data_IF_776951745475
#
_entry.id   IF_776951745475
#
_cell.length_a   1.000
_cell.length_b   1.000
_cell.length_c   1.000
_cell.angle_alpha   90.00
_cell.angle_beta   90.00
_cell.angle_gamma   90.00
#
_symmetry.space_group_name_H-M   'P 1'
#
loop_
_entity.id
_entity.type
_entity.pdbx_description
1 polymer ?
#
# COMPACT_ATOMS: atom_id res chain seq x y z
N UNK A 1 89.45 22.26 -1.54
CA UNK A 1 88.56 22.97 -2.78
C UNK A 1 86.81 22.01 -3.20
N UNK A 2 86.01 21.82 -2.87
CA UNK A 2 84.78 20.99 -3.50
C UNK A 2 83.71 22.15 -3.42
N UNK A 3 83.00 22.62 -4.31
CA UNK A 3 82.10 23.46 -4.18
C UNK A 3 80.90 22.36 -4.61
N UNK A 4 79.85 21.68 -3.58
CA UNK A 4 78.54 21.13 -4.53
C UNK A 4 77.29 22.21 -4.81
N UNK A 5 77.50 22.30 -6.47
CA UNK A 5 76.30 22.64 -6.99
C UNK A 5 75.22 21.86 -6.99
N UNK A 6 74.10 22.96 -5.75
CA UNK A 6 72.80 22.09 -5.78
C UNK A 6 71.86 22.47 -6.90
N UNK A 7 70.94 21.38 -7.85
CA UNK A 7 70.54 21.76 -9.40
C UNK A 7 69.29 22.00 -8.36
N UNK A 8 68.78 23.19 -8.06
CA UNK A 8 67.67 23.33 -7.48
C UNK A 8 66.78 23.12 -9.17
N UNK A 9 66.51 21.96 -9.57
CA UNK A 9 64.99 22.03 -10.47
C UNK A 9 64.02 22.23 -9.85
N UNK A 10 63.57 23.93 -10.53
CA UNK A 10 62.04 24.89 -9.98
C UNK A 10 61.39 23.88 -11.27
N UNK A 11 60.67 22.70 -10.16
CA UNK A 11 59.29 22.30 -11.05
C UNK A 11 58.55 23.24 -11.01
N UNK A 12 58.27 23.46 -12.14
CA UNK A 12 57.24 24.47 -12.87
C UNK A 12 55.88 23.78 -12.11
N UNK A 13 55.13 25.05 -11.14
CA UNK A 13 53.96 24.60 -10.51
C UNK A 13 52.75 25.25 -11.76
N UNK A 14 52.52 24.43 -12.61
CA UNK A 14 51.30 25.01 -13.79
C UNK A 14 50.15 24.61 -12.36
N UNK A 15 49.91 25.82 -11.99
CA UNK A 15 48.50 26.44 -11.53
C UNK A 15 47.13 25.99 -12.37
N UNK A 16 46.13 25.21 -11.65
CA UNK A 16 45.22 24.78 -12.39
C UNK A 16 44.36 26.02 -12.70
N UNK A 17 44.07 26.42 -14.07
CA UNK A 17 43.36 27.86 -14.01
C UNK A 17 42.22 27.85 -14.03
N UNK A 18 41.78 29.27 -13.12
CA UNK A 18 40.58 29.34 -13.28
C UNK A 18 39.31 29.18 -14.08
N UNK A 19 39.36 29.38 -15.40
CA UNK A 19 38.98 29.08 -16.58
C UNK A 19 38.79 27.14 -16.50
N UNK A 20 39.60 26.47 -16.49
CA UNK A 20 39.70 25.12 -16.71
C UNK A 20 38.89 24.60 -15.60
N UNK A 21 38.82 25.57 -13.70
CA UNK A 21 37.48 24.60 -12.97
C UNK A 21 36.24 25.31 -13.42
N UNK A 22 35.87 26.42 -13.96
CA UNK A 22 34.81 26.78 -14.50
C UNK A 22 34.49 26.14 -15.47
N UNK A 23 34.83 26.18 -16.44
CA UNK A 23 34.13 24.98 -17.73
C UNK A 23 33.90 23.59 -17.23
N UNK A 24 34.57 22.93 -16.23
CA UNK A 24 34.18 21.92 -15.59
C UNK A 24 32.69 21.80 -14.69
N UNK A 25 32.50 22.81 -13.81
CA UNK A 25 31.66 23.16 -12.97
C UNK A 25 30.29 23.22 -13.81
N UNK A 26 30.90 23.90 -15.21
CA UNK A 26 29.42 23.99 -16.57
C UNK A 26 28.81 23.26 -16.58
N UNK A 27 30.07 22.14 -16.87
CA UNK A 27 29.60 20.92 -17.49
C UNK A 27 29.25 20.01 -16.51
N UNK A 28 29.56 19.73 -15.59
CA UNK A 28 28.90 18.93 -14.40
C UNK A 28 27.37 19.74 -14.25
N UNK A 29 27.30 21.24 -13.83
CA UNK A 29 25.85 21.71 -13.47
C UNK A 29 24.81 21.00 -14.69
N UNK A 30 25.28 20.91 -16.17
CA UNK A 30 24.31 20.44 -17.42
C UNK A 30 24.09 19.44 -17.01
N UNK A 31 25.05 18.14 -16.90
CA UNK A 31 24.62 16.42 -16.54
C UNK A 31 23.63 16.64 -15.44
N UNK A 32 24.03 17.12 -14.39
CA UNK A 32 23.49 17.28 -13.23
C UNK A 32 21.53 17.62 -13.54
N UNK A 33 21.50 18.78 -14.44
CA UNK A 33 20.26 19.52 -14.08
C UNK A 33 19.56 17.91 -14.93
N UNK A 34 19.86 17.58 -16.32
CA UNK A 34 19.48 16.17 -17.02
C UNK A 34 19.01 15.24 -16.13
N UNK A 35 20.14 14.51 -15.08
CA UNK A 35 20.04 13.80 -14.37
C UNK A 35 18.97 13.48 -13.57
N UNK A 36 18.78 14.39 -12.66
CA UNK A 36 17.32 14.80 -11.50
C UNK A 36 16.38 14.20 -12.31
N UNK A 37 15.42 15.06 -13.33
CA UNK A 37 14.42 14.25 -13.67
C UNK A 37 14.00 12.67 -13.95
N UNK A 38 15.51 12.34 -14.91
CA UNK A 38 15.38 10.54 -14.77
C UNK A 38 15.20 9.89 -13.25
N UNK A 39 16.19 10.37 -12.72
CA UNK A 39 16.17 9.53 -10.91
C UNK A 39 15.00 9.67 -10.21
N UNK A 40 14.61 11.16 -10.62
CA UNK A 40 13.20 10.95 -9.77
C UNK A 40 12.00 9.91 -10.19
N UNK A 41 11.98 9.65 -11.57
CA UNK A 41 10.79 8.89 -12.03
C UNK A 41 11.33 7.72 -11.83
N UNK A 42 12.29 7.24 -11.77
CA UNK A 42 13.35 5.77 -11.58
C UNK A 42 12.78 5.50 -10.13
N UNK A 43 12.80 6.12 -9.08
CA UNK A 43 12.76 6.04 -8.11
C UNK A 43 11.11 5.87 -7.56
N UNK A 44 10.66 6.77 -8.37
CA UNK A 44 8.94 6.42 -8.07
C UNK A 44 8.61 5.52 -8.75
N UNK A 45 9.00 4.43 -9.53
CA UNK A 45 8.86 3.22 -10.39
C UNK A 45 9.79 2.01 -9.33
N UNK A 46 10.26 2.52 -9.20
CA UNK A 46 10.64 1.46 -7.90
C UNK A 46 9.75 1.18 -6.72
N UNK A 47 9.84 2.66 -6.04
CA UNK A 47 8.84 2.56 -4.75
C UNK A 47 7.32 1.57 -5.46
N UNK A 48 6.56 2.18 -6.31
CA UNK A 48 5.66 1.32 -6.90
C UNK A 48 5.87 0.11 -6.71
N UNK A 49 7.05 -0.56 -7.65
CA UNK A 49 6.96 -2.06 -8.07
C UNK A 49 6.95 -2.28 -6.46
N UNK A 50 7.95 -1.79 -5.18
CA UNK A 50 8.28 -2.28 -3.90
C UNK A 50 6.73 -2.58 -3.34
N UNK A 51 5.83 -1.78 -3.23
CA UNK A 51 4.30 -1.73 -2.58
C UNK A 51 3.36 -2.57 -3.31
N UNK A 52 3.53 -3.18 -4.72
CA UNK A 52 2.68 -4.32 -5.36
C UNK A 52 3.25 -5.20 -5.15
N UNK A 53 4.49 -5.76 -4.86
CA UNK A 53 5.25 -6.97 -4.18
C UNK A 53 4.77 -7.14 -2.75
N UNK A 54 4.55 -6.34 -1.87
CA UNK A 54 4.19 -6.42 -0.76
C UNK A 54 2.29 -6.41 -0.70
N UNK A 55 1.73 -5.66 -1.36
CA UNK A 55 0.53 -6.34 -1.82
C UNK A 55 0.19 -7.35 -1.79
N UNK A 56 0.99 -7.98 -2.90
CA UNK A 56 1.21 -9.81 -3.43
C UNK A 56 1.22 -10.63 -2.22
N UNK A 57 1.89 -10.50 -1.16
CA UNK A 57 2.19 -10.97 -0.24
C UNK A 57 0.62 -10.85 0.67
N UNK A 58 0.69 -9.78 1.15
CA UNK A 58 -1.04 -9.52 1.41
C UNK A 58 -2.04 -10.16 1.05
N UNK A 59 -2.51 -10.25 -0.62
CA UNK A 59 -3.04 -11.14 -1.28
C UNK A 59 -3.34 -12.60 -0.58
N UNK A 60 -1.72 -13.29 -0.51
CA UNK A 60 -1.36 -14.56 -0.26
C UNK A 60 -1.56 -14.77 0.77
N UNK A 61 -1.40 -13.75 1.75
CA UNK A 61 -1.70 -14.18 3.37
C UNK A 61 -3.59 -14.09 3.80
N UNK A 62 -3.49 -13.13 3.24
CA UNK A 62 -5.54 -13.21 3.27
C UNK A 62 -6.29 -14.07 2.82
N UNK A 63 -5.68 -14.36 1.71
CA UNK A 63 -6.31 -15.75 1.13
C UNK A 63 -6.18 -17.02 2.30
N UNK A 64 -5.11 -17.27 2.58
CA UNK A 64 -4.58 -18.60 3.30
C UNK A 64 -5.36 -18.34 4.74
N UNK A 65 -5.96 -17.32 5.26
CA UNK A 65 -6.59 -16.88 6.74
C UNK A 65 -8.31 -17.30 6.47
N UNK A 66 -8.39 -16.69 4.82
CA UNK A 66 -9.89 -16.78 5.04
C UNK A 66 -9.89 -18.70 4.33
N UNK A 67 -9.23 -19.05 4.08
CA UNK A 67 -9.31 -20.90 3.70
C UNK A 67 -9.59 -21.69 4.85
N UNK A 68 -8.21 -20.48 6.05
CA UNK A 68 -8.61 -21.38 7.33
C UNK A 68 -9.87 -21.12 8.24
N UNK A 69 -10.31 -19.79 7.98
CA UNK A 69 -11.79 -19.59 8.36
C UNK A 69 -12.67 -20.66 8.26
N UNK A 70 -12.61 -20.69 6.61
CA UNK A 70 -13.64 -21.90 6.07
C UNK A 70 -13.89 -22.96 6.35
N UNK A 71 -12.48 -23.63 6.64
CA UNK A 71 -12.03 -24.82 7.46
C UNK A 71 -12.83 -25.05 8.92
N UNK A 72 -12.82 -23.87 9.47
CA UNK A 72 -13.41 -24.01 11.14
C UNK A 72 -15.19 -24.17 10.87
N UNK A 73 -15.61 -23.59 9.84
CA UNK A 73 -17.39 -23.82 9.29
C UNK A 73 -17.96 -22.68 8.90
N UNK A 74 -18.56 -22.85 7.71
CA UNK A 74 -19.20 -21.31 7.12
C UNK A 74 -20.13 -20.73 8.36
N UNK A 75 -20.24 -21.06 9.51
CA UNK A 75 -21.52 -20.22 10.43
C UNK A 75 -19.98 -18.90 10.89
N UNK A 76 -19.17 -19.05 10.99
CA UNK A 76 -17.85 -18.19 11.22
C UNK A 76 -17.71 -17.26 10.60
N UNK A 77 -18.19 -17.23 9.10
CA UNK A 77 -17.86 -16.16 8.31
C UNK A 77 -19.14 -15.69 8.11
N UNK A 78 -20.60 -16.50 8.50
CA UNK A 78 -21.88 -15.95 8.32
C UNK A 78 -21.53 -14.85 9.46
N UNK A 79 -21.14 -15.09 10.32
CA UNK A 79 -21.64 -13.41 11.43
C UNK A 79 -20.46 -12.96 10.99
N UNK A 80 -19.42 -12.46 10.96
CA UNK A 80 -18.43 -12.05 10.70
C UNK A 80 -19.43 -10.97 9.34
N UNK A 81 -20.05 -11.63 7.81
CA UNK A 81 -20.43 -11.24 7.16
C UNK A 81 -22.02 -10.70 7.89
N UNK A 82 -22.71 -10.65 8.71
CA UNK A 82 -23.33 -10.09 9.68
C UNK A 82 -23.21 -8.90 10.44
N UNK A 83 -21.71 -8.44 10.58
CA UNK A 83 -21.43 -7.77 11.40
C UNK A 83 -21.18 -6.18 10.90
N UNK A 84 -22.45 -6.05 10.53
CA UNK A 84 -23.13 -4.76 9.82
C UNK A 84 -23.14 -3.33 10.98
N UNK A 85 -21.70 -2.74 11.37
CA UNK A 85 -21.53 -1.54 12.15
C UNK A 85 -21.82 -0.15 11.48
N UNK A 86 -23.07 0.13 11.41
CA UNK A 86 -22.92 1.74 10.98
C UNK A 86 -22.08 2.90 11.48
N UNK A 87 -21.01 3.44 10.35
CA UNK A 87 -20.53 4.92 10.26
C UNK A 87 -19.65 4.61 9.48
N UNK A 88 -20.46 5.48 8.06
CA UNK A 88 -19.78 5.94 7.08
C UNK A 88 -19.11 4.62 5.75
N UNK A 89 -19.46 3.63 6.22
CA UNK A 89 -18.84 2.57 4.71
C UNK A 89 -20.11 1.45 5.19
N UNK A 90 -20.82 0.88 4.39
CA UNK A 90 -19.95 -1.22 3.58
C UNK A 90 -20.65 -2.21 4.62
N UNK A 91 -20.33 -1.68 6.39
CA UNK A 91 -20.55 -3.05 6.90
C UNK A 91 -19.27 -3.84 7.13
N UNK A 92 -18.16 -2.87 7.24
CA UNK A 92 -16.99 -3.64 7.06
C UNK A 92 -16.62 -4.35 8.60
N UNK A 93 -15.82 -5.64 8.36
CA UNK A 93 -15.07 -6.16 9.56
C UNK A 93 -13.85 -5.49 9.98
N UNK A 94 -13.82 -5.18 11.33
CA UNK A 94 -12.69 -4.67 11.47
C UNK A 94 -12.01 -5.90 12.23
N UNK A 95 -11.28 -6.53 11.55
CA UNK A 95 -9.47 -7.03 12.23
C UNK A 95 -8.58 -6.13 13.36
N UNK A 96 -8.48 -4.45 13.17
CA UNK A 96 -7.28 -3.51 13.97
C UNK A 96 -7.59 -3.58 14.76
N UNK A 97 -9.00 -3.26 15.27
CA UNK A 97 -9.07 -2.54 16.77
C UNK A 97 -9.69 -3.59 17.87
N UNK A 98 -10.44 -4.75 17.79
CA UNK A 98 -11.18 -5.39 18.23
C UNK A 98 -12.18 -4.25 18.73
N UNK A 99 -12.84 -2.83 18.22
CA UNK A 99 -13.68 -2.27 18.42
C UNK A 99 -15.24 -2.79 17.73
N UNK A 100 -15.98 -2.29 18.76
CA UNK A 100 -17.47 -2.28 18.33
C UNK A 100 -18.14 -3.63 17.11
N UNK A 101 -18.22 -4.18 18.43
CA UNK A 101 -18.74 -5.87 17.91
C UNK A 101 -18.36 -6.31 17.36
N UNK A 102 -16.66 -6.21 17.76
CA UNK A 102 -15.99 -7.13 17.38
C UNK A 102 -15.35 -8.34 18.22
N UNK A 103 -14.99 -9.52 18.53
CA UNK A 103 -14.83 -10.05 19.51
C UNK A 103 -12.93 -9.77 19.67
N UNK A 104 -12.81 -10.65 20.83
CA UNK A 104 -10.77 -11.24 20.59
C UNK A 104 -10.71 -11.35 19.03
N UNK A 105 -11.28 -12.41 19.07
CA UNK A 105 -10.87 -13.34 17.78
C UNK A 105 -11.26 -12.66 16.59
N UNK A 106 -11.51 -11.93 16.24
CA UNK A 106 -11.11 -11.09 14.77
C UNK A 106 -9.84 -10.05 14.94
N UNK A 107 -9.50 -10.09 15.86
CA UNK A 107 -8.22 -9.37 16.39
C UNK A 107 -7.23 -10.47 15.86
N UNK A 108 -7.54 -11.97 16.64
CA UNK A 108 -6.48 -12.75 16.21
C UNK A 108 -6.58 -13.04 14.58
N UNK A 109 -7.82 -12.64 13.96
CA UNK A 109 -7.84 -13.05 12.36
C UNK A 109 -6.80 -11.93 11.78
N UNK A 110 -6.42 -10.61 12.58
CA UNK A 110 -5.90 -9.71 11.58
C UNK A 110 -4.55 -9.80 12.03
N UNK A 111 -3.95 -10.59 13.03
CA UNK A 111 -2.88 -10.74 13.67
C UNK A 111 -1.86 -11.54 13.00
N UNK A 112 -3.08 -12.92 12.29
CA UNK A 112 -2.80 -13.88 11.36
C UNK A 112 -2.29 -13.49 10.01
N UNK A 113 -3.36 -12.81 9.33
CA UNK A 113 -2.77 -12.20 8.33
C UNK A 113 -1.58 -11.47 8.44
N UNK A 114 -1.26 -10.31 9.63
CA UNK A 114 0.34 -9.58 9.54
C UNK A 114 1.21 -10.47 9.98
N UNK A 115 0.88 -11.56 10.49
CA UNK A 115 2.16 -12.69 10.60
C UNK A 115 2.26 -13.55 9.62
N UNK A 116 1.37 -13.76 8.67
CA UNK A 116 1.72 -14.27 7.31
C UNK A 116 2.41 -13.52 6.12
N UNK A 117 2.56 -12.60 6.43
CA UNK A 117 3.41 -11.58 5.88
C UNK A 117 4.54 -11.04 6.44
N UNK A 118 4.70 -11.54 7.61
CA UNK A 118 6.45 -11.67 8.16
C UNK A 118 6.10 -9.86 9.04
N UNK A 119 4.81 -9.76 9.12
CA UNK A 119 4.71 -8.34 9.98
C UNK A 119 3.88 -8.91 11.19
N UNK A 120 3.72 -7.79 12.47
CA UNK A 120 3.48 -7.45 13.29
C UNK A 120 2.34 -6.07 13.80
N UNK A 121 1.58 -6.38 14.28
CA UNK A 121 0.92 -5.15 15.26
C UNK A 121 1.72 -3.87 16.04
N UNK A 122 1.57 -3.17 16.12
CA UNK A 122 2.41 -2.08 16.89
C UNK A 122 3.03 -0.84 16.27
N UNK A 123 3.61 -0.45 17.53
CA UNK A 123 4.33 0.75 16.65
C UNK A 123 6.20 0.39 16.08
N UNK A 124 6.20 -0.67 16.43
CA UNK A 124 7.91 -1.21 16.23
C UNK A 124 7.62 -2.46 14.79
N UNK A 125 7.24 -2.80 15.23
CA UNK A 125 6.30 -4.10 14.16
C UNK A 125 6.51 -4.15 12.77
N UNK A 126 6.46 -2.95 12.06
CA UNK A 126 6.30 -2.91 10.47
C UNK A 126 4.96 -3.14 10.13
N UNK A 127 4.16 -2.82 10.97
CA UNK A 127 2.68 -2.79 10.57
C UNK A 127 2.20 -1.76 9.52
N UNK A 128 1.60 -2.31 8.25
CA UNK A 128 1.45 -1.29 7.20
C UNK A 128 0.17 -0.04 8.01
N UNK A 129 0.40 0.51 7.04
CA UNK A 129 -0.17 2.00 7.00
C UNK A 129 -1.93 1.61 6.95
N UNK A 130 -2.40 1.32 5.88
CA UNK A 130 -3.59 0.40 5.91
C UNK A 130 -3.47 -0.69 5.41
N UNK A 131 -4.09 -1.59 5.55
CA UNK A 131 -4.67 -2.82 5.15
C UNK A 131 -6.16 -3.60 5.41
N UNK A 132 -6.28 -3.22 4.16
CA UNK A 132 -8.00 -3.81 3.74
C UNK A 132 -7.91 -5.11 2.48
N UNK A 133 -8.85 -5.96 2.88
CA UNK A 133 -8.54 -7.43 1.84
C UNK A 133 -10.34 -6.92 1.82
N UNK A 134 -10.92 -7.67 0.83
CA UNK A 134 -12.22 -8.03 0.17
C UNK A 134 -12.47 -9.14 -0.01
N UNK A 135 -13.52 -10.26 0.31
CA UNK A 135 -13.88 -11.00 -0.06
C UNK A 135 -15.59 -10.96 -0.87
N UNK A 136 -15.93 -12.47 -1.35
CA UNK A 136 -17.09 -12.54 -1.61
C UNK A 136 -18.35 -12.49 -0.37
N UNK A 137 -19.41 -11.86 -0.16
CA UNK A 137 -19.97 -11.57 0.75
C UNK A 137 -21.10 -12.72 0.87
N UNK A 138 -21.02 -13.67 2.33
CA UNK A 138 -21.61 -14.56 2.74
C UNK A 138 -23.36 -14.24 2.46
N UNK A 139 -24.11 -15.32 2.37
CA UNK A 139 -25.59 -14.97 2.39
C UNK A 139 -26.13 -14.27 0.85
N UNK A 140 -25.04 -14.08 0.22
CA UNK A 140 -25.73 -13.23 -0.81
C UNK A 140 -25.61 -14.20 -1.90
N UNK A 141 -26.25 -15.47 -2.09
CA UNK A 141 -26.25 -16.05 -3.30
C UNK A 141 -24.99 -16.98 -3.77
N UNK A 142 -24.31 -16.35 -3.54
CA UNK A 142 -22.37 -16.67 -3.79
C UNK A 142 -22.13 -18.49 -3.32
N UNK A 143 -21.66 -19.14 -4.23
CA UNK A 143 -20.71 -20.19 -4.22
C UNK A 143 -19.77 -19.80 -2.99
N UNK A 144 -19.21 -21.20 -2.00
CA UNK A 144 -18.34 -20.88 -1.11
C UNK A 144 -16.97 -20.82 -1.11
N UNK A 145 -16.95 -21.18 -2.50
CA UNK A 145 -15.49 -20.65 -3.70
C UNK A 145 -15.53 -19.41 -3.64
N UNK A 146 -16.16 -18.80 -3.98
CA UNK A 146 -16.80 -16.96 -4.49
C UNK A 146 -16.73 -16.27 -2.88
N UNK A 147 -17.07 -17.07 -1.99
CA UNK A 147 -17.20 -16.36 -0.95
C UNK A 147 -15.81 -16.14 0.09
N UNK A 148 -14.81 -16.91 -0.44
CA UNK A 148 -13.13 -17.17 0.22
C UNK A 148 -12.24 -16.31 -0.73
N UNK A 149 -12.91 -15.99 -1.75
CA UNK A 149 -12.11 -16.16 -3.02
C UNK A 149 -11.97 -14.20 -2.48
N UNK A 150 -10.49 -13.77 -1.93
CA UNK A 150 -10.15 -12.69 -2.32
C UNK A 150 -10.22 -11.90 -3.50
N UNK A 151 -11.00 -11.15 -3.74
CA UNK A 151 -10.94 -10.23 -5.26
C UNK A 151 -10.36 -8.62 -4.80
N UNK A 152 -10.50 -8.23 -3.76
CA UNK A 152 -10.13 -6.95 -3.37
C UNK A 152 -8.94 -6.30 -2.51
N UNK A 153 -8.00 -5.72 -2.53
CA UNK A 153 -6.93 -5.77 -1.79
C UNK A 153 -6.80 -3.89 -1.80
N UNK A 154 -6.84 -3.02 -0.86
CA UNK A 154 -6.25 -1.81 -0.80
C UNK A 154 -4.77 -1.93 0.68
N UNK A 155 -3.49 -1.63 -0.13
CA UNK A 155 -2.46 -1.40 0.82
C UNK A 155 -1.84 -0.17 0.59
N UNK A 156 -1.43 0.04 1.91
CA UNK A 156 0.04 1.30 2.00
C UNK A 156 0.04 1.01 2.75
N UNK A 157 1.56 1.07 2.09
CA UNK A 157 3.17 0.62 3.50
C UNK A 157 3.22 2.02 4.42
N UNK A 158 3.35 2.81 4.17
CA UNK A 158 3.95 3.80 5.03
C UNK A 158 2.94 5.57 4.95
N UNK A 159 3.19 6.00 5.32
CA UNK A 159 1.89 7.47 5.76
C UNK A 159 2.51 8.32 4.34
N UNK A 160 3.74 7.91 4.04
CA UNK A 160 4.54 8.79 2.27
C UNK A 160 4.30 7.64 1.52
N UNK A 161 3.85 6.66 1.36
CA UNK A 161 3.54 5.83 0.36
C UNK A 161 2.18 5.57 -0.42
N UNK A 162 2.34 5.27 -1.98
CA UNK A 162 0.87 5.42 -2.51
C UNK A 162 -0.20 4.31 -2.00
N UNK A 163 -1.39 4.30 -2.42
CA UNK A 163 -2.36 3.50 -2.02
C UNK A 163 -2.20 2.72 -3.39
N UNK A 164 -1.87 1.05 -3.35
CA UNK A 164 -2.10 0.41 -4.32
C UNK A 164 -3.29 -0.55 -3.92
N UNK A 165 -4.08 -0.64 -5.34
CA UNK A 165 -5.68 -1.28 -5.26
C UNK A 165 -5.10 -2.59 -5.95
N UNK A 166 -5.64 -3.94 -5.60
CA UNK A 166 -5.53 -5.13 -6.19
C UNK A 166 -6.95 -5.50 -6.65
N UNK A 167 -8.10 -5.88 -7.57
CA UNK A 167 -9.23 -5.39 -7.92
C UNK A 167 -8.91 -6.51 -9.50
N UNK A 168 -9.92 -7.79 -9.60
CA UNK A 168 -10.47 -8.73 -10.57
C UNK A 168 -9.03 -8.99 -11.35
N UNK A 169 -8.41 -9.19 -11.00
CA UNK A 169 -6.55 -9.63 -11.56
C UNK A 169 -5.91 -8.25 -11.73
N UNK A 170 -6.40 -7.01 -11.72
CA UNK A 170 -5.83 -5.77 -12.08
C UNK A 170 -5.19 -4.93 -11.05
N UNK A 171 -4.15 -4.36 -11.17
CA UNK A 171 -3.27 -3.63 -10.29
C UNK A 171 -3.81 -1.70 -10.57
N UNK A 172 -4.21 -1.08 -9.55
CA UNK A 172 -4.36 0.07 -10.32
C UNK A 172 -4.45 0.90 -9.07
N UNK A 173 -4.08 2.20 -9.28
CA UNK A 173 -3.46 3.32 -8.29
C UNK A 173 -4.89 4.47 -7.96
N UNK A 174 -5.85 4.49 -8.75
CA UNK A 174 -6.69 5.14 -8.24
C UNK A 174 -7.52 5.14 -7.57
N UNK A 175 -8.68 5.63 -7.13
CA UNK A 175 -9.11 5.04 -5.80
C UNK A 175 -10.49 4.24 -6.58
N UNK A 176 -11.31 3.08 -6.11
CA UNK A 176 -11.89 1.99 -6.89
C UNK A 176 -13.31 2.38 -7.10
N UNK A 177 -14.00 3.75 -6.52
CA UNK A 177 -15.16 4.21 -6.68
C UNK A 177 -14.82 5.47 -7.55
N UNK A 178 -13.70 6.07 -7.76
CA UNK A 178 -13.81 6.89 -8.66
C UNK A 178 -13.36 6.69 -10.13
N UNK A 179 -12.61 5.33 -9.91
CA UNK A 179 -12.92 5.05 -11.69
C UNK A 179 -13.71 3.46 -12.24
N UNK A 180 -15.06 4.01 -11.05
CA UNK A 180 -15.88 2.41 -10.90
C UNK A 180 -15.85 1.17 -10.98
N UNK A 181 -14.62 0.64 -10.56
CA UNK A 181 -14.27 -0.69 -10.31
C UNK A 181 -15.47 -1.26 -9.14
N UNK A 182 -15.49 0.03 -7.95
CA UNK A 182 -16.84 -0.70 -7.09
C UNK A 182 -17.68 -0.09 -6.97
N UNK A 183 -18.73 -0.07 -7.02
CA UNK A 183 -20.21 0.38 -6.54
C UNK A 183 -20.71 -0.05 -5.53
N UNK A 184 -21.35 1.21 -4.50
CA UNK A 184 -21.75 0.65 -3.54
C UNK A 184 -23.56 0.59 -3.57
N UNK A 185 -24.42 -0.36 -3.42
CA UNK A 185 -25.59 0.36 -3.63
C UNK A 185 -26.36 -0.91 -2.24
N UNK A 186 -27.28 -0.08 -1.91
CA UNK A 186 -27.92 -0.53 -0.37
C UNK A 186 -27.18 -1.17 0.37
N UNK A 187 -26.14 -0.11 0.96
CA UNK A 187 -24.67 -0.23 1.53
C UNK A 187 -23.95 -1.23 1.96
N UNK A 188 -24.34 -2.39 0.30
CA UNK A 188 -23.14 -3.01 0.41
C UNK A 188 -22.26 -2.73 -1.13
N UNK A 189 -21.01 -2.92 -0.77
CA UNK A 189 -19.89 -2.72 -2.11
C UNK A 189 -19.89 -3.71 -2.91
N UNK A 190 -19.93 -3.74 -4.48
CA UNK A 190 -20.17 -4.72 -5.80
C UNK A 190 -19.03 -4.51 -6.06
N UNK A 191 -18.07 -5.48 -6.67
CA UNK A 191 -17.21 -5.18 -8.08
C UNK A 191 -17.43 -5.77 -9.03
N UNK A 192 -17.42 -5.09 -9.93
CA UNK A 192 -18.45 -4.82 -11.48
C UNK A 192 -16.58 -6.29 -11.87
N UNK A 193 -17.37 -6.73 -12.51
CA UNK A 193 -16.46 -8.63 -13.72
C UNK A 193 -17.56 -9.07 -14.33
N UNK A 194 -16.83 -9.08 -15.67
CA UNK A 194 -17.91 -9.63 -17.05
C UNK A 194 -18.90 -10.55 -16.95
N UNK A 195 -19.04 -11.21 -15.71
CA UNK A 195 -19.68 -12.28 -15.13
C UNK A 195 -21.03 -11.75 -14.39
N UNK A 196 -20.81 -10.89 -14.26
CA UNK A 196 -21.72 -10.16 -13.22
C UNK A 196 -21.16 -9.49 -11.91
N UNK A 197 -21.81 -8.85 -11.61
CA UNK A 197 -21.38 -7.86 -10.07
C UNK A 197 -21.31 -8.94 -8.45
N UNK A 198 -20.05 -8.85 -8.36
CA UNK A 198 -19.78 -9.76 -7.22
C UNK A 198 -19.94 -8.74 -5.82
N UNK A 199 -20.89 -9.17 -4.57
CA UNK A 199 -21.03 -8.44 -3.54
C UNK A 199 -20.01 -8.95 -2.77
N UNK A 200 -18.73 -7.77 -1.75
CA UNK A 200 -18.32 -7.83 -1.44
C UNK A 200 -18.16 -7.73 0.05
N UNK A 201 -17.71 -8.17 0.94
CA UNK A 201 -17.13 -8.07 2.44
C UNK A 201 -16.00 -7.85 2.90
N UNK A 202 -15.62 -6.25 3.42
CA UNK A 202 -14.67 -6.19 3.11
C UNK A 202 -14.03 -6.05 4.78
N UNK A 203 -12.73 -6.49 4.89
CA UNK A 203 -12.07 -6.94 6.13
C UNK A 203 -10.55 -5.90 6.39
N UNK A 204 -10.70 -5.03 7.42
CA UNK A 204 -9.49 -4.05 7.70
C UNK A 204 -8.55 -4.66 8.73
N UNK A 205 -8.05 -4.95 8.21
CA UNK A 205 -6.56 -5.20 9.12
C UNK A 205 -5.54 -5.02 9.64
N UNK A 206 -4.93 -3.87 9.47
CA UNK A 206 -4.63 -2.57 9.58
C UNK A 206 -5.16 -1.28 9.53
N UNK A 207 -5.13 -0.10 10.55
CA UNK A 207 -5.55 0.92 10.25
C UNK A 207 -4.96 2.33 11.07
N UNK A 208 -3.87 2.58 10.46
CA UNK A 208 -2.68 3.68 11.38
C UNK A 208 -2.63 5.09 11.33
N UNK A 209 -3.96 4.96 10.53
CA UNK A 209 -4.50 6.74 10.14
C UNK A 209 -4.16 7.45 11.32
N UNK A 210 -5.29 7.23 12.25
CA UNK A 210 -5.73 7.74 13.16
C UNK A 210 -6.89 7.90 13.03
N UNK A 211 -7.67 7.89 12.41
CA UNK A 211 -9.24 8.58 11.79
C UNK A 211 -10.22 7.31 11.99
N UNK A 212 -11.16 7.58 12.64
CA UNK A 212 -11.75 6.22 13.02
C UNK A 212 -12.54 5.17 12.26
N UNK A 213 -13.43 6.16 11.70
CA UNK A 213 -14.61 5.60 10.62
C UNK A 213 -14.88 6.71 9.21
N UNK A 214 -14.31 7.24 8.83
CA UNK A 214 -14.39 7.66 7.55
C UNK A 214 -13.35 8.09 6.63
N UNK A 215 -12.28 6.95 7.27
CA UNK A 215 -10.31 7.31 7.18
C UNK A 215 -10.23 6.27 5.48
N UNK A 216 -11.65 5.95 5.06
CA UNK A 216 -11.85 5.48 3.25
C UNK A 216 -12.12 6.60 2.73
N UNK A 217 -12.99 7.65 2.85
CA UNK A 217 -13.51 8.75 1.99
C UNK A 217 -13.13 10.39 2.20
N UNK A 218 -12.26 9.93 3.68
CA UNK A 218 -12.52 11.69 4.48
C UNK A 218 -11.51 12.41 3.10
N UNK A 219 -11.25 13.89 3.48
CA UNK A 219 -10.61 14.61 3.24
C UNK A 219 -9.36 14.83 3.37
N UNK A 220 -8.93 13.98 4.65
CA UNK A 220 -8.12 14.21 6.04
C UNK A 220 -7.01 13.48 4.58
N UNK A 221 -5.45 14.16 4.72
CA UNK A 221 -4.55 13.40 3.93
C UNK A 221 -3.46 12.32 4.29
N UNK A 222 -4.46 12.05 5.56
CA UNK A 222 -3.89 10.53 6.23
C UNK A 222 -4.78 9.29 5.53
N UNK A 223 -5.95 10.11 4.93
CA UNK A 223 -7.49 8.92 4.19
C UNK A 223 -6.81 7.85 3.32
N UNK A 224 -7.12 7.10 3.27
CA UNK A 224 -7.05 6.04 2.01
C UNK A 224 -7.12 6.96 0.60
N UNK A 225 -7.91 7.32 0.37
CA UNK A 225 -8.15 8.15 -0.85
C UNK A 225 -7.44 9.01 -1.22
N UNK A 226 -6.87 10.05 -0.10
CA UNK A 226 -5.82 11.17 -0.21
C UNK A 226 -4.43 10.22 -0.29
N UNK A 227 -4.15 9.25 -0.22
CA UNK A 227 -2.95 7.89 -0.82
C UNK A 227 -3.53 7.48 -1.91
N UNK A 228 -4.13 7.64 -2.73
CA UNK A 228 -4.78 6.77 -4.21
C UNK A 228 -4.54 8.17 -5.23
N UNK A 229 -4.63 7.79 -6.40
CA UNK A 229 -4.13 8.73 -7.24
C UNK A 229 -5.74 9.55 -7.83
N UNK A 230 -5.42 10.59 -8.54
CA UNK A 230 -4.14 11.53 -8.42
C UNK A 230 -4.15 12.24 -7.58
N UNK A 231 -4.40 12.26 -5.80
CA UNK A 231 -4.91 12.87 -4.83
C UNK A 231 -3.21 12.85 -4.41
N UNK A 232 -2.59 11.73 -4.42
CA UNK A 232 -0.85 11.39 -3.80
C UNK A 232 -0.40 12.49 -4.69
N UNK A 233 0.81 13.13 -3.39
CA UNK A 233 1.90 13.66 -4.14
C UNK A 233 2.84 12.90 -3.68
N UNK A 234 3.84 12.45 -4.31
CA UNK A 234 5.60 12.03 -4.31
C UNK A 234 6.37 12.71 -3.88
#
# INVERSE_FOLDING_TARGET
MYRKMFWNTRRGKKGFTLVEVLVVLVILAIIAAMLVPSLTGYIRRARRDKCIYEAQFAITAAQATMMELYGIGPGVMSNEANGALGGGSGGDVRWDTGLRNNSAENVEWGDRVLELMDRGRGADNDEPYLLIFGVGKANCGLTPAQETTVYYIAYVEDRNSPAVFYINGEWIYQYPTDCGAIVKRNGTNYMHTDSGDIPLQLYVVSQRTGISDNFWTSGDSRSLKSHAEPYFRW
#
